data_IF_683295911614
#
_entry.id   IF_683295911614
#
_cell.length_a   1.000
_cell.length_b   1.000
_cell.length_c   1.000
_cell.angle_alpha   90.00
_cell.angle_beta   90.00
_cell.angle_gamma   90.00
#
_symmetry.space_group_name_H-M   'P 1'
#
loop_
_entity.id
_entity.type
_entity.pdbx_description
1 polymer ?
#
# COMPACT_ATOMS: atom_id res chain seq x y z
N UNK A 1 15.70 3.55 -0.57
CA UNK A 1 15.31 2.92 -2.37
C UNK A 1 14.10 4.11 -2.70
N UNK A 2 12.98 4.16 -2.52
CA UNK A 2 11.94 5.02 -2.69
C UNK A 2 12.75 6.55 -3.25
N UNK A 3 13.06 7.14 -2.68
CA UNK A 3 14.05 8.69 -2.94
C UNK A 3 14.95 8.23 -4.02
N UNK A 4 16.22 7.29 -4.02
CA UNK A 4 16.93 7.24 -5.18
C UNK A 4 16.53 6.76 -6.14
N UNK A 5 15.44 5.64 -6.43
CA UNK A 5 14.59 5.51 -7.53
C UNK A 5 13.56 6.61 -7.73
N UNK A 6 13.37 7.41 -7.59
CA UNK A 6 12.62 8.94 -7.65
C UNK A 6 13.41 10.24 -8.06
N UNK A 7 14.83 9.67 -7.95
CA UNK A 7 16.10 10.51 -8.52
C UNK A 7 16.77 9.92 -9.75
N UNK A 8 15.94 8.81 -10.27
CA UNK A 8 16.80 8.17 -11.56
C UNK A 8 18.07 7.31 -11.04
N UNK A 9 18.25 7.14 -9.59
CA UNK A 9 19.34 6.01 -9.59
C UNK A 9 18.53 4.82 -8.76
N UNK A 10 18.91 4.09 -9.94
CA UNK A 10 18.14 2.64 -10.02
C UNK A 10 19.19 2.00 -8.99
N UNK A 11 20.60 1.92 -9.61
CA UNK A 11 21.54 0.81 -9.21
C UNK A 11 21.63 1.11 -7.56
N UNK A 12 21.50 2.61 -6.70
CA UNK A 12 21.68 2.69 -5.47
C UNK A 12 20.08 2.60 -4.81
N UNK A 13 19.27 2.39 -5.13
CA UNK A 13 17.75 2.11 -5.45
C UNK A 13 17.85 0.18 -5.34
N UNK A 14 18.77 -0.60 -6.07
CA UNK A 14 18.48 -1.59 -5.79
C UNK A 14 19.36 -2.38 -5.05
N UNK A 15 20.93 -1.63 -4.70
CA UNK A 15 21.52 -2.45 -3.48
C UNK A 15 21.24 -1.85 -2.02
N UNK A 16 20.08 -1.24 -1.93
CA UNK A 16 19.38 -0.43 -0.43
C UNK A 16 18.04 -1.83 -0.59
N UNK A 17 17.80 -2.06 -1.54
CA UNK A 17 16.36 -3.40 -1.26
C UNK A 17 17.27 -4.72 -0.85
N UNK A 18 18.48 -4.94 -1.31
CA UNK A 18 18.87 -6.21 -1.17
C UNK A 18 19.59 -6.13 0.06
N UNK A 19 20.10 -4.98 0.53
CA UNK A 19 20.80 -5.10 2.08
C UNK A 19 19.27 -5.13 3.04
N UNK A 20 18.17 -3.88 2.74
CA UNK A 20 16.97 -4.53 3.38
C UNK A 20 16.03 -6.03 3.58
N UNK A 21 16.50 -6.62 2.39
CA UNK A 21 15.98 -8.16 2.58
C UNK A 21 17.04 -9.22 3.73
N UNK A 22 18.41 -8.37 3.18
CA UNK A 22 19.27 -9.06 3.64
C UNK A 22 19.57 -9.04 5.58
N UNK A 23 18.95 -7.74 5.82
CA UNK A 23 18.64 -7.38 7.44
C UNK A 23 17.74 -7.69 7.88
N UNK A 24 16.91 -8.68 7.34
CA UNK A 24 15.60 -9.39 8.04
C UNK A 24 14.65 -8.08 8.08
N UNK A 25 14.38 -6.86 7.73
CA UNK A 25 13.69 -5.66 7.96
C UNK A 25 12.38 -6.18 7.60
N UNK A 26 11.19 -6.48 8.46
CA UNK A 26 10.36 -6.47 7.73
C UNK A 26 9.35 -5.44 7.82
N UNK A 27 8.64 -4.76 6.29
CA UNK A 27 8.21 -3.57 5.92
C UNK A 27 6.84 -3.57 7.11
N UNK A 28 6.49 -2.82 8.12
CA UNK A 28 5.47 -2.97 8.59
C UNK A 28 4.69 -2.61 7.19
N UNK A 29 2.89 -3.61 7.92
CA UNK A 29 2.00 -2.85 6.84
C UNK A 29 1.76 -1.69 6.79
N UNK A 30 1.27 -1.38 5.67
CA UNK A 30 0.24 0.45 5.86
C UNK A 30 -0.79 0.41 6.67
N UNK A 31 -0.98 0.60 7.92
CA UNK A 31 -2.18 1.00 8.11
C UNK A 31 -2.90 2.73 8.10
N UNK A 32 -4.11 2.44 7.55
CA UNK A 32 -5.17 3.71 7.16
C UNK A 32 -6.24 3.68 8.27
N UNK A 33 -6.58 4.94 8.73
CA UNK A 33 -7.67 5.22 9.50
C UNK A 33 -8.56 6.00 8.87
N UNK A 34 -9.81 5.84 8.87
CA UNK A 34 -11.10 6.49 8.03
C UNK A 34 -12.07 6.56 9.11
N UNK A 35 -12.68 7.97 9.21
CA UNK A 35 -13.64 8.14 10.33
C UNK A 35 -14.92 8.16 9.00
N UNK A 36 -15.88 7.19 9.79
CA UNK A 36 -17.10 7.35 9.05
C UNK A 36 -18.28 7.03 9.66
N UNK A 37 -18.99 7.96 9.60
CA UNK A 37 -20.52 7.45 10.75
C UNK A 37 -19.83 7.69 12.34
N UNK A 38 -19.04 8.56 12.97
CA UNK A 38 -18.55 8.88 14.06
C UNK A 38 -17.59 7.56 14.42
N UNK A 39 -17.57 6.52 13.69
CA UNK A 39 -16.97 5.46 13.87
C UNK A 39 -15.60 5.55 13.04
N UNK A 40 -14.46 5.50 13.69
CA UNK A 40 -12.80 4.90 13.22
C UNK A 40 -12.56 3.61 12.87
N UNK A 41 -12.42 3.65 11.39
CA UNK A 41 -12.65 2.31 10.56
C UNK A 41 -10.91 2.05 10.45
N UNK A 42 -10.75 1.39 10.68
CA UNK A 42 -8.87 0.67 10.16
C UNK A 42 -8.73 -0.11 9.25
N UNK A 43 -7.92 -0.20 7.97
CA UNK A 43 -7.46 -0.75 6.89
C UNK A 43 -6.41 -1.03 7.22
N UNK A 44 -6.16 -2.29 7.11
CA UNK A 44 -4.52 -2.56 6.89
C UNK A 44 -4.09 -3.06 5.60
N UNK A 45 -3.07 -2.53 5.41
CA UNK A 45 -2.36 -3.79 3.92
C UNK A 45 -2.46 -4.95 3.38
N UNK A 46 -2.72 -5.22 2.36
CA UNK A 46 -2.96 -7.30 2.39
C UNK A 46 -3.75 -7.75 3.49
N UNK A 47 -4.81 -6.41 3.89
CA UNK A 47 -5.90 -7.61 5.09
C UNK A 47 -6.79 -7.98 4.54
N UNK A 48 -7.12 -9.65 4.47
CA UNK A 48 -8.11 -10.36 4.09
C UNK A 48 -8.72 -10.90 5.15
N UNK A 49 -8.87 -10.27 6.62
CA UNK A 49 -9.47 -11.15 7.50
C UNK A 49 -10.79 -10.78 7.86
N UNK A 50 -11.58 -9.95 6.81
CA UNK A 50 -13.05 -9.64 6.66
C UNK A 50 -13.52 -10.41 6.16
N UNK A 51 -14.59 -10.79 6.48
CA UNK A 51 -15.78 -11.60 6.15
C UNK A 51 -16.01 -11.21 4.27
N UNK A 52 -16.43 -10.07 4.00
CA UNK A 52 -16.38 -9.54 3.09
C UNK A 52 -14.94 -8.68 2.02
N UNK A 53 -14.26 -9.14 2.37
CA UNK A 53 -12.53 -8.51 1.90
C UNK A 53 -12.91 -8.69 0.49
N UNK A 54 -13.15 -9.49 -0.34
CA UNK A 54 -13.50 -9.83 -1.35
C UNK A 54 -14.42 -8.29 -1.98
N UNK A 55 -15.34 -8.35 -1.73
CA UNK A 55 -16.09 -6.97 -1.75
C UNK A 55 -15.73 -5.52 -1.90
N UNK A 56 -15.10 -5.75 -0.46
CA UNK A 56 -13.97 -4.35 -0.10
C UNK A 56 -12.84 -4.21 -1.51
N UNK A 57 -12.24 -4.68 -1.54
CA UNK A 57 -10.88 -4.97 -2.71
C UNK A 57 -11.72 -4.73 -4.03
N UNK A 58 -13.08 -4.97 -4.74
CA UNK A 58 -13.34 -5.02 -5.46
C UNK A 58 -13.91 -3.34 -5.56
N UNK A 59 -14.15 -2.94 -4.49
CA UNK A 59 -14.69 -1.65 -4.94
C UNK A 59 -13.52 -0.37 -4.70
N UNK A 60 -12.78 -0.81 -4.22
CA UNK A 60 -10.97 -0.14 -4.25
C UNK A 60 -11.17 -0.04 -5.65
N UNK A 61 -10.76 -1.32 -6.43
CA UNK A 61 -10.79 -1.60 -7.78
C UNK A 61 -11.38 -0.72 -8.54
N UNK A 62 -12.81 -0.82 -8.45
CA UNK A 62 -13.69 0.05 -9.35
C UNK A 62 -13.35 1.64 -9.39
N UNK A 63 -12.89 2.45 -8.08
CA UNK A 63 -13.28 3.27 -7.68
C UNK A 63 -11.57 4.22 -7.86
N UNK A 64 -10.63 3.01 -8.14
CA UNK A 64 -9.10 2.95 -8.79
C UNK A 64 -9.26 3.04 -10.52
N UNK A 65 -10.43 2.39 -11.16
CA UNK A 65 -10.48 2.80 -12.53
C UNK A 65 -11.34 3.72 -12.59
N UNK A 66 -12.41 4.11 -12.10
CA UNK A 66 -13.02 5.33 -12.49
C UNK A 66 -11.83 6.60 -12.23
N UNK A 67 -11.04 6.71 -11.39
CA UNK A 67 -10.17 8.14 -11.27
C UNK A 67 -8.70 7.92 -12.35
N UNK A 68 -8.85 6.87 -13.18
CA UNK A 68 -8.04 7.21 -14.17
C UNK A 68 -8.90 7.42 -15.23
N UNK A 69 -10.29 6.97 -15.94
CA UNK A 69 -11.01 7.31 -16.72
C UNK A 69 -10.93 8.65 -16.54
N UNK A 70 -11.49 9.67 -15.19
CA UNK A 70 -11.73 11.12 -15.14
C UNK A 70 -10.91 12.23 -14.76
N UNK A 71 -9.69 11.45 -14.69
CA UNK A 71 -8.17 12.16 -14.39
C UNK A 71 -7.34 12.27 -16.32
#
# INVERSE_FOLDING_TARGET
ANTYASSGDIEKAADIKIELHRSGAKKKAGVTLTEFDGKIWRFRAHDQSHPDSAEIHAQVDRMSKMLIEYG
#
